data_IF_092256246013
#
_entry.id   IF_092256246013
#
_cell.length_a   1.000
_cell.length_b   1.000
_cell.length_c   1.000
_cell.angle_alpha   90.00
_cell.angle_beta   90.00
_cell.angle_gamma   90.00
#
_symmetry.space_group_name_H-M   'P 1'
#
loop_
_entity.id
_entity.type
_entity.pdbx_description
1 polymer ?
#
# COMPACT_ATOMS: atom_id res chain seq x y z
N UNK A 1 -13.43 0.99 -16.66
CA UNK A 1 -13.50 -0.37 -15.83
C UNK A 1 -14.96 -0.80 -15.52
N UNK A 2 -15.88 -2.15 -15.47
CA UNK A 2 -16.77 -2.43 -15.36
C UNK A 2 -16.77 -2.25 -13.63
N UNK A 3 -17.88 -1.60 -13.36
CA UNK A 3 -18.04 -1.33 -11.58
C UNK A 3 -18.34 -2.68 -10.90
N UNK A 4 -17.50 -3.63 -10.50
CA UNK A 4 -17.77 -5.18 -9.82
C UNK A 4 -18.90 -4.67 -8.96
N UNK A 5 -19.85 -5.67 -9.18
CA UNK A 5 -20.44 -5.93 -8.38
C UNK A 5 -21.34 -5.38 -6.80
N UNK A 6 -21.07 -3.68 -7.30
CA UNK A 6 -21.69 -3.07 -6.17
C UNK A 6 -20.54 -3.00 -4.97
N UNK A 7 -19.58 -3.73 -4.82
CA UNK A 7 -18.48 -3.59 -3.95
C UNK A 7 -17.13 -2.86 -3.99
N UNK A 8 -16.43 -1.75 -3.08
CA UNK A 8 -15.75 -1.02 -3.53
C UNK A 8 -14.21 -2.24 -3.41
N UNK A 9 -13.45 -1.88 -3.68
CA UNK A 9 -12.02 -2.69 -3.63
C UNK A 9 -11.32 -1.72 -2.91
N UNK A 10 -10.25 -2.70 -2.44
CA UNK A 10 -9.51 -2.24 -1.38
C UNK A 10 -7.96 -2.55 -1.76
N UNK A 11 -6.80 -1.49 -2.15
CA UNK A 11 -5.62 -2.24 -2.05
C UNK A 11 -5.15 -1.27 -0.78
N UNK A 12 -3.87 -2.77 -0.44
CA UNK A 12 -3.37 -2.71 0.78
C UNK A 12 -1.65 -2.07 0.38
N UNK A 13 -1.35 -1.45 0.00
CA UNK A 13 0.16 -0.70 -0.31
C UNK A 13 1.07 -0.89 0.77
N UNK A 14 1.89 -1.86 1.09
CA UNK A 14 3.25 -1.30 2.26
C UNK A 14 4.72 -1.49 1.53
N UNK A 15 5.14 -1.27 2.68
CA UNK A 15 6.67 -1.15 2.33
C UNK A 15 7.69 -0.03 3.18
N UNK A 16 8.98 -0.60 3.12
CA UNK A 16 9.70 0.49 3.89
C UNK A 16 9.76 1.63 3.73
N UNK A 17 10.12 2.76 4.61
CA UNK A 17 10.26 4.00 4.39
C UNK A 17 11.52 4.52 3.38
N UNK A 18 10.93 5.65 2.38
CA UNK A 18 11.52 5.54 1.14
C UNK A 18 11.37 4.40 -0.05
N UNK A 19 10.82 4.02 -0.01
CA UNK A 19 10.87 2.18 -0.73
C UNK A 19 10.12 2.97 -1.88
N UNK A 20 9.07 4.05 -2.32
CA UNK A 20 8.75 4.57 -2.78
C UNK A 20 7.04 4.94 -3.48
N UNK A 21 6.43 3.66 -2.05
CA UNK A 21 5.20 3.60 -2.30
C UNK A 21 4.04 4.39 -2.52
N UNK A 22 4.53 5.93 -2.41
CA UNK A 22 3.44 7.22 -2.60
C UNK A 22 3.86 6.95 -4.27
N UNK A 23 4.79 7.27 -4.90
CA UNK A 23 5.16 7.41 -6.13
C UNK A 23 4.46 6.11 -6.91
N UNK A 24 4.33 4.52 -6.56
CA UNK A 24 3.64 3.45 -6.96
C UNK A 24 2.36 3.68 -7.16
N UNK A 25 1.61 4.25 -5.99
CA UNK A 25 0.12 4.95 -5.87
C UNK A 25 -0.19 6.00 -6.65
N UNK A 26 0.20 6.75 -7.01
CA UNK A 26 0.14 7.83 -7.85
C UNK A 26 0.40 7.93 -9.34
N UNK A 27 0.78 6.77 -9.64
CA UNK A 27 1.20 6.49 -11.23
C UNK A 27 0.36 5.34 -11.06
N UNK A 28 -0.44 4.70 -10.61
CA UNK A 28 -1.32 4.02 -10.42
C UNK A 28 -2.50 4.62 -10.71
N UNK A 29 -2.77 5.84 -9.62
CA UNK A 29 -4.11 6.35 -9.69
C UNK A 29 -4.17 7.39 -11.32
N UNK A 30 -3.13 7.62 -11.47
CA UNK A 30 -3.34 8.45 -12.59
C UNK A 30 -3.68 7.70 -14.08
N UNK A 31 -3.45 6.43 -13.78
CA UNK A 31 -3.95 5.25 -14.86
C UNK A 31 -5.50 4.82 -14.50
N UNK A 32 -6.38 5.19 -13.83
CA UNK A 32 -7.80 4.34 -13.12
C UNK A 32 -8.28 5.92 -12.78
N UNK A 33 -7.94 6.50 -11.84
CA UNK A 33 -9.10 7.62 -11.68
C UNK A 33 -9.43 8.13 -12.72
N UNK A 34 -11.01 8.86 -13.16
CA UNK A 34 -11.69 9.55 -13.64
C UNK A 34 -12.87 10.30 -12.98
N UNK A 35 -13.56 10.99 -13.66
CA UNK A 35 -14.87 11.36 -13.15
C UNK A 35 -16.05 10.59 -12.79
N UNK A 36 -15.87 9.43 -13.54
CA UNK A 36 -17.03 8.22 -13.21
C UNK A 36 -16.18 7.14 -12.18
N UNK A 37 -15.35 7.45 -11.78
CA UNK A 37 -13.72 6.37 -11.15
C UNK A 37 -13.17 7.06 -9.88
N UNK A 38 -13.95 6.81 -8.85
CA UNK A 38 -13.03 7.64 -7.44
C UNK A 38 -12.17 6.93 -6.69
N UNK A 39 -11.31 7.25 -6.47
CA UNK A 39 -10.02 6.56 -5.87
C UNK A 39 -9.72 7.48 -4.62
N UNK A 40 -10.07 6.91 -3.19
CA UNK A 40 -9.28 7.01 -2.24
C UNK A 40 -7.95 6.91 -1.58
N UNK A 41 -7.12 8.23 -1.31
CA UNK A 41 -5.60 7.32 -0.66
C UNK A 41 -6.19 7.58 0.78
N UNK A 42 -6.03 6.37 1.21
CA UNK A 42 -5.85 6.75 2.90
C UNK A 42 -4.29 6.40 3.07
N UNK A 43 -3.39 7.16 3.57
CA UNK A 43 -2.36 7.38 4.07
C UNK A 43 -2.51 7.63 5.75
N UNK A 44 -1.38 5.98 6.04
CA UNK A 44 -1.04 6.65 7.76
C UNK A 44 0.24 6.70 7.75
N UNK A 45 0.67 7.77 7.85
CA UNK A 45 2.10 8.42 8.01
C UNK A 45 2.54 9.62 9.02
N UNK A 46 3.48 9.72 9.94
CA UNK A 46 4.30 10.64 10.15
C UNK A 46 5.08 10.80 9.24
N UNK A 47 4.71 12.58 8.77
CA UNK A 47 5.19 13.11 7.43
C UNK A 47 4.93 14.06 7.60
N UNK A 48 5.39 15.44 6.26
CA UNK A 48 5.25 16.36 5.84
C UNK A 48 3.88 16.42 5.08
N UNK A 49 2.96 16.45 5.72
CA UNK A 49 1.41 16.49 5.18
C UNK A 49 1.06 17.34 3.69
N UNK A 50 1.44 18.69 4.28
CA UNK A 50 1.42 19.61 2.82
C UNK A 50 1.65 19.28 1.73
N UNK A 51 2.65 18.13 1.65
CA UNK A 51 3.42 17.73 0.23
C UNK A 51 2.25 17.14 -0.60
N UNK A 52 1.98 16.14 0.16
CA UNK A 52 1.67 14.60 -0.21
C UNK A 52 -0.19 15.20 -0.66
N UNK A 53 -0.48 15.84 0.59
CA UNK A 53 -2.23 16.63 0.29
C UNK A 53 -1.57 17.45 -1.45
N UNK A 54 -0.88 18.08 -1.41
CA UNK A 54 -1.03 18.80 -2.77
C UNK A 54 -0.73 18.01 -3.78
N UNK A 55 0.11 16.88 -3.98
CA UNK A 55 0.45 16.11 -5.08
C UNK A 55 -0.70 15.36 -5.21
N UNK A 56 -1.56 14.94 -4.26
CA UNK A 56 -2.83 13.97 -4.69
C UNK A 56 -3.66 15.10 -4.90
N UNK A 57 -3.95 16.24 -4.50
CA UNK A 57 -5.05 17.52 -4.98
C UNK A 57 -4.68 18.07 -6.99
N UNK A 58 -3.45 17.78 -7.30
CA UNK A 58 -2.90 18.00 -8.43
C UNK A 58 -3.40 16.85 -9.60
N UNK A 59 -3.97 15.80 -8.64
CA UNK A 59 -4.42 14.36 -9.20
C UNK A 59 -5.38 14.04 -9.34
N UNK A 60 -6.48 15.02 -9.11
CA UNK A 60 -7.63 14.74 -8.45
C UNK A 60 -8.13 13.97 -7.51
N UNK A 61 -6.98 13.50 -6.63
CA UNK A 61 -7.04 12.34 -5.24
C UNK A 61 -7.75 13.65 -4.12
N UNK A 62 -8.92 13.07 -3.65
CA UNK A 62 -9.06 13.04 -1.93
C UNK A 62 -8.32 12.43 -1.51
N UNK A 63 -7.46 13.64 -0.66
CA UNK A 63 -6.51 12.72 0.13
C UNK A 63 -7.20 12.68 1.38
N UNK A 64 -7.36 11.93 2.42
CA UNK A 64 -8.31 12.09 3.86
C UNK A 64 -6.84 11.74 4.56
N UNK A 65 -6.79 12.55 5.94
CA UNK A 65 -5.92 11.99 6.61
C UNK A 65 -6.50 11.16 7.85
N UNK A 66 -5.71 10.68 8.58
CA UNK A 66 -6.07 9.82 9.85
C UNK A 66 -6.02 10.79 10.82
N UNK A 67 -6.63 11.64 11.35
CA UNK A 67 -5.84 12.94 12.34
C UNK A 67 -6.37 12.15 13.38
N UNK A 68 -6.03 11.23 14.36
CA UNK A 68 -5.33 11.07 15.96
C UNK A 68 -4.92 9.67 16.07
N UNK A 69 -3.30 9.46 15.16
CA UNK A 69 -2.23 8.70 16.15
C UNK A 69 -2.24 7.68 14.94
N UNK A 70 -0.84 7.42 15.18
CA UNK A 70 -0.33 6.21 14.20
C UNK A 70 -0.89 4.87 13.96
N UNK A 71 -0.94 4.60 12.67
CA UNK A 71 -2.04 2.67 12.50
C UNK A 71 -0.22 2.05 12.46
N UNK A 72 0.81 2.35 12.88
CA UNK A 72 2.38 2.10 13.08
C UNK A 72 2.02 1.17 14.69
N UNK A 73 1.61 2.00 15.18
CA UNK A 73 1.62 1.73 16.59
C UNK A 73 0.52 2.40 17.95
N UNK A 74 -0.71 2.09 17.73
CA UNK A 74 -1.89 2.34 18.44
C UNK A 74 -2.99 1.91 17.97
N UNK A 75 -3.38 1.74 16.01
CA UNK A 75 -4.26 1.70 15.54
C UNK A 75 -4.99 0.77 14.54
N UNK A 76 -5.52 -0.06 15.50
CA UNK A 76 -6.71 -0.67 14.88
C UNK A 76 -8.14 -0.01 15.00
N UNK A 77 -8.33 1.25 15.97
CA UNK A 77 -9.32 1.67 16.08
C UNK A 77 -9.91 2.84 15.24
N UNK A 78 -8.33 3.02 14.83
CA UNK A 78 -8.33 4.79 14.00
C UNK A 78 -8.12 4.29 12.31
N UNK A 79 -8.17 3.29 12.09
CA UNK A 79 -8.62 2.22 10.91
C UNK A 79 -10.12 2.27 10.39
N UNK A 80 -10.92 1.71 11.77
CA UNK A 80 -12.15 1.68 10.89
C UNK A 80 -12.90 2.74 11.21
N UNK A 81 -12.21 3.98 11.90
CA UNK A 81 -13.09 5.62 12.14
C UNK A 81 -12.53 5.90 10.60
N UNK A 82 -11.57 5.73 9.99
CA UNK A 82 -11.05 6.80 8.51
C UNK A 82 -11.81 5.93 7.69
N UNK A 83 -11.95 4.47 7.61
CA UNK A 83 -12.72 4.09 6.39
C UNK A 83 -14.31 4.08 6.61
N UNK A 84 -14.83 4.09 7.77
CA UNK A 84 -16.12 4.72 7.73
C UNK A 84 -16.34 6.15 7.36
N UNK A 85 -15.08 7.02 7.57
CA UNK A 85 -15.30 8.16 7.28
C UNK A 85 -14.98 8.22 5.49
N UNK A 86 -14.19 7.27 4.87
CA UNK A 86 -13.94 7.49 3.35
C UNK A 86 -15.12 6.85 2.98
N UNK A 87 -16.14 5.86 3.41
CA UNK A 87 -16.88 5.50 2.86
C UNK A 87 -18.18 6.42 2.08
N UNK A 88 -18.17 7.18 3.59
CA UNK A 88 -18.72 8.73 3.26
C UNK A 88 -19.41 9.64 2.03
N UNK A 89 -17.75 9.04 1.68
CA UNK A 89 -17.27 9.54 0.15
C UNK A 89 -17.96 8.79 -1.39
N UNK A 90 -18.17 8.14 -1.38
CA UNK A 90 -18.53 7.15 -1.98
C UNK A 90 -17.55 6.22 -2.89
N UNK A 91 -16.62 5.94 -2.20
CA UNK A 91 -15.74 5.61 -3.25
C UNK A 91 -15.77 4.36 -4.00
N UNK A 92 -14.94 4.34 -5.23
CA UNK A 92 -15.24 3.19 -6.44
C UNK A 92 -13.64 2.04 -5.76
N UNK A 93 -13.19 2.93 -4.90
CA UNK A 93 -11.79 2.32 -4.71
C UNK A 93 -11.43 2.50 -3.79
N UNK A 94 -10.70 2.24 -3.20
CA UNK A 94 -9.90 2.28 -1.53
C UNK A 94 -8.35 2.19 -1.69
N UNK A 95 -7.16 3.11 -1.34
CA UNK A 95 -5.61 2.45 -1.56
C UNK A 95 -5.38 3.07 0.29
N UNK A 96 -4.79 2.02 0.71
CA UNK A 96 -4.17 1.86 2.29
C UNK A 96 -3.11 2.11 1.79
N UNK A 97 -2.53 2.99 2.37
CA UNK A 97 -0.86 2.85 2.47
C UNK A 97 -0.60 2.84 3.92
N UNK A 98 0.36 1.94 4.23
CA UNK A 98 1.27 1.64 5.60
C UNK A 98 2.75 1.01 5.55
N UNK A 99 2.75 1.24 6.69
CA UNK A 99 4.50 0.67 7.16
C UNK A 99 4.86 -0.55 6.74
N UNK A 100 6.14 -0.88 5.77
CA UNK A 100 6.12 -2.51 5.94
C UNK A 100 6.74 -3.22 7.19
N UNK A 101 6.28 -2.50 7.99
CA UNK A 101 6.44 -2.84 9.46
C UNK A 101 5.02 -3.28 10.48
N UNK A 102 3.86 -3.13 9.53
CA UNK A 102 2.30 -3.41 9.73
C UNK A 102 2.43 -5.00 9.42
N UNK A 103 1.66 -5.50 10.05
CA UNK A 103 1.54 -6.87 9.70
C UNK A 103 0.09 -7.19 8.90
N UNK A 104 -0.16 -7.36 7.72
CA UNK A 104 -1.36 -7.56 6.94
C UNK A 104 -2.55 -8.30 7.56
N UNK A 105 -2.49 -9.34 8.58
CA UNK A 105 -3.57 -10.29 9.10
C UNK A 105 -4.53 -9.07 10.11
N UNK A 106 -4.22 -8.26 10.77
CA UNK A 106 -4.79 -7.09 11.56
C UNK A 106 -5.78 -5.91 10.61
N UNK A 107 -4.94 -5.33 9.53
CA UNK A 107 -5.31 -4.72 8.72
C UNK A 107 -6.53 -5.82 7.85
N UNK A 108 -6.35 -6.93 7.29
CA UNK A 108 -7.33 -7.41 6.98
C UNK A 108 -8.81 -7.87 7.54
N UNK A 109 -8.20 -8.07 8.91
CA UNK A 109 -9.39 -8.27 9.56
C UNK A 109 -10.17 -7.13 10.34
N UNK A 110 -9.45 -6.29 10.23
CA UNK A 110 -10.53 -4.71 10.62
C UNK A 110 -11.12 -3.97 8.85
N UNK A 111 -10.74 -4.51 7.76
CA UNK A 111 -11.45 -4.55 6.65
C UNK A 111 -12.55 -5.26 6.13
N UNK A 112 -12.62 -6.49 7.02
CA UNK A 112 -13.75 -7.82 6.83
C UNK A 112 -14.66 -7.23 7.35
N UNK A 113 -14.45 -6.23 8.37
CA UNK A 113 -15.97 -5.70 9.26
C UNK A 113 -16.95 -4.86 8.39
N UNK A 114 -16.23 -4.20 6.82
CA UNK A 114 -17.25 -3.53 6.26
C UNK A 114 -17.65 -4.62 4.75
N UNK A 115 -19.03 -4.83 5.10
CA UNK A 115 -19.28 -5.96 4.17
C UNK A 115 -19.43 -5.61 2.83
N UNK A 116 -19.37 -4.46 2.67
CA UNK A 116 -19.15 -3.27 1.00
C UNK A 116 -17.78 -3.30 0.47
N UNK A 117 -17.06 -3.83 1.30
CA UNK A 117 -15.38 -3.66 1.18
C UNK A 117 -14.75 -5.01 0.33
N UNK A 118 -14.11 -5.28 -0.25
CA UNK A 118 -12.99 -6.30 -0.92
C UNK A 118 -12.05 -6.03 -0.78
N UNK A 119 -10.74 -7.00 -0.06
CA UNK A 119 -9.80 -6.41 -0.53
C UNK A 119 -9.36 -7.02 -2.21
N UNK A 120 -8.86 -6.06 -2.66
CA UNK A 120 -8.45 -6.86 -4.17
C UNK A 120 -6.98 -6.97 -4.37
N UNK A 121 -6.08 -6.30 -3.19
CA UNK A 121 -4.39 -6.82 -3.08
C UNK A 121 -4.02 -6.30 -2.13
N UNK A 122 -2.91 -7.22 -2.11
CA UNK A 122 -1.83 -6.75 -0.90
C UNK A 122 -0.68 -6.69 -1.68
N UNK A 123 0.18 -5.17 -1.73
CA UNK A 123 1.55 -5.00 -2.30
C UNK A 123 2.13 -4.61 -1.63
N UNK A 124 3.79 -5.31 -0.97
CA UNK A 124 5.09 -5.00 -1.01
C UNK A 124 5.66 -4.19 -1.95
N UNK A 125 6.25 -3.14 -1.83
CA UNK A 125 6.60 -2.03 -2.43
C UNK A 125 8.41 -2.35 -2.04
N UNK A 126 9.13 -2.59 -2.25
CA UNK A 126 10.95 -2.48 -2.05
C UNK A 126 11.65 -2.14 -2.93
N UNK A 127 12.63 -1.61 -2.35
CA UNK A 127 13.77 -0.34 -2.62
C UNK A 127 14.76 -1.45 -3.55
N UNK A 128 15.32 -1.73 -4.79
CA UNK A 128 15.90 -2.43 -4.86
C UNK A 128 17.00 -1.76 -4.72
N UNK A 129 17.49 -0.89 -4.31
CA UNK A 129 18.76 -0.36 -4.37
C UNK A 129 19.49 -0.29 -2.40
N UNK A 130 18.26 -0.68 -1.77
CA UNK A 130 18.86 -0.76 -0.68
C UNK A 130 18.11 -1.96 -0.01
N UNK A 131 17.32 -2.66 -0.84
CA UNK A 131 17.42 -4.16 -0.04
C UNK A 131 18.09 -5.20 -0.17
N UNK A 132 17.82 -6.14 1.07
CA UNK A 132 18.77 -7.33 1.76
C UNK A 132 19.42 -7.22 2.59
N UNK A 133 20.38 -8.29 3.13
CA UNK A 133 21.31 -8.13 3.84
C UNK A 133 20.29 -8.80 5.12
N UNK A 134 20.67 -9.83 6.14
CA UNK A 134 20.24 -10.66 6.80
C UNK A 134 19.79 -9.70 7.95
N UNK A 135 18.70 -9.15 8.03
CA UNK A 135 18.26 -8.22 9.11
C UNK A 135 16.93 -8.61 9.91
N UNK A 136 16.55 -8.03 11.28
CA UNK A 136 15.26 -8.24 11.78
C UNK A 136 13.62 -7.94 10.82
N UNK A 137 14.17 -6.81 9.92
CA UNK A 137 13.00 -6.99 8.80
C UNK A 137 12.80 -7.97 7.86
N UNK A 138 13.71 -9.39 7.73
CA UNK A 138 13.82 -10.37 6.66
C UNK A 138 12.32 -11.30 7.97
N UNK A 139 12.59 -11.20 9.16
CA UNK A 139 11.84 -12.34 10.03
C UNK A 139 10.20 -11.75 9.76
N UNK A 140 10.19 -10.05 9.18
CA UNK A 140 8.80 -9.16 9.65
C UNK A 140 8.17 -9.58 8.25
N UNK A 141 9.10 -9.72 6.96
CA UNK A 141 8.95 -9.60 5.58
C UNK A 141 8.41 -10.91 5.50
N UNK A 142 8.86 -12.39 6.09
CA UNK A 142 8.10 -13.27 5.85
C UNK A 142 7.47 -13.78 6.64
N UNK A 143 7.18 -13.48 7.30
CA UNK A 143 5.95 -13.25 8.35
C UNK A 143 4.61 -12.69 7.41
N UNK A 144 4.99 -11.84 6.31
CA UNK A 144 3.59 -11.07 5.67
C UNK A 144 3.68 -11.92 4.62
N UNK A 145 4.51 -12.49 3.70
CA UNK A 145 4.89 -13.19 2.42
C UNK A 145 3.36 -14.03 1.77
N UNK A 146 2.72 -14.76 3.24
CA UNK A 146 1.67 -15.37 2.78
C UNK A 146 0.52 -14.61 3.19
N UNK A 147 0.49 -13.70 2.65
CA UNK A 147 -0.54 -12.57 2.50
C UNK A 147 -0.36 -11.69 1.01
N UNK A 148 0.76 -11.25 1.17
CA UNK A 148 1.33 -10.54 -0.16
C UNK A 148 0.99 -10.95 -1.52
N UNK A 149 -0.08 -10.36 -2.67
CA UNK A 149 -0.44 -10.98 -3.82
C UNK A 149 0.53 -10.11 -4.94
N UNK A 150 1.24 -9.45 -4.68
CA UNK A 150 2.26 -9.20 -5.36
C UNK A 150 3.78 -8.08 -4.82
N UNK A 151 4.53 -7.96 -5.40
CA UNK A 151 5.65 -7.52 -4.93
C UNK A 151 6.34 -6.37 -6.57
N UNK A 152 6.28 -5.19 -5.90
CA UNK A 152 7.01 -4.41 -6.52
C UNK A 152 8.40 -3.97 -6.19
N UNK A 153 9.04 -4.42 -7.11
CA UNK A 153 10.71 -3.49 -7.34
C UNK A 153 10.71 -2.46 -7.61
N UNK A 154 10.89 -1.58 -6.44
CA UNK A 154 10.77 0.17 -7.49
C UNK A 154 12.81 0.59 -7.25
N UNK A 155 13.12 1.34 -8.08
CA UNK A 155 14.17 1.74 -8.32
C UNK A 155 15.42 1.18 -9.32
N UNK A 156 14.85 0.03 -9.65
CA UNK A 156 15.55 -0.97 -10.91
C UNK A 156 16.36 -0.32 -11.38
N UNK A 157 16.37 1.06 -11.91
CA UNK A 157 16.87 1.93 -13.01
C UNK A 157 18.24 2.43 -12.52
N UNK A 158 18.30 2.54 -10.96
CA UNK A 158 19.42 2.62 -10.04
C UNK A 158 20.58 1.71 -9.81
N UNK A 159 20.16 0.36 -10.49
CA UNK A 159 21.28 -0.04 -9.65
C UNK A 159 21.84 -1.13 -10.97
N UNK A 160 22.93 -1.78 -10.67
CA UNK A 160 23.32 -2.46 -11.76
C UNK A 160 22.59 -4.01 -11.76
N UNK A 161 23.15 -4.53 -13.07
CA UNK A 161 22.59 -6.10 -13.33
C UNK A 161 22.91 -7.17 -12.43
N UNK A 162 23.96 -7.05 -11.24
CA UNK A 162 24.66 -7.87 -10.27
C UNK A 162 23.50 -7.69 -9.71
N UNK A 163 23.50 -6.52 -8.93
CA UNK A 163 22.62 -6.17 -7.73
C UNK A 163 21.34 -6.69 -7.81
N UNK A 164 20.51 -6.14 -9.01
CA UNK A 164 18.94 -6.55 -9.13
C UNK A 164 18.99 -8.00 -9.74
N UNK A 165 20.24 -9.08 -10.05
CA UNK A 165 20.11 -10.25 -9.93
C UNK A 165 19.93 -10.72 -7.69
N UNK A 166 21.21 -10.02 -7.43
CA UNK A 166 21.11 -10.38 -6.05
C UNK A 166 19.48 -9.93 -4.87
N UNK A 167 18.68 -8.99 -5.47
CA UNK A 167 17.37 -8.67 -4.90
C UNK A 167 16.45 -10.08 -5.46
N UNK A 168 16.95 -9.90 -6.43
CA UNK A 168 15.53 -11.11 -6.72
C UNK A 168 15.74 -12.41 -6.51
N UNK A 169 16.98 -12.88 -6.01
CA UNK A 169 16.92 -13.61 -5.32
C UNK A 169 16.46 -13.72 -3.59
N UNK A 170 16.78 -12.62 -3.90
CA UNK A 170 16.42 -12.27 -2.01
C UNK A 170 15.14 -12.08 -1.64
N UNK A 171 14.33 -11.96 -2.91
CA UNK A 171 12.81 -11.59 -2.79
C UNK A 171 12.13 -13.08 -3.50
N UNK A 172 13.32 -13.76 -3.75
CA UNK A 172 12.10 -15.05 -4.12
C UNK A 172 12.27 -15.88 -2.83
N UNK A 173 13.34 -15.89 -2.24
CA UNK A 173 13.45 -16.52 -0.59
C UNK A 173 12.82 -16.45 0.38
N UNK A 174 12.46 -14.91 0.08
CA UNK A 174 11.08 -14.22 0.85
C UNK A 174 10.03 -14.59 0.72
N UNK A 175 9.73 -14.53 -0.53
CA UNK A 175 8.33 -14.27 -1.22
C UNK A 175 8.06 -15.56 -2.62
N UNK A 176 8.30 -16.44 -2.14
CA UNK A 176 9.06 -17.99 -3.09
C UNK A 176 7.50 -18.07 -4.65
N UNK A 177 6.36 -17.91 -3.99
CA UNK A 177 4.71 -18.43 -4.38
C UNK A 177 4.55 -16.48 -5.00
N UNK A 178 5.12 -15.95 -4.80
CA UNK A 178 4.75 -14.34 -4.80
C UNK A 178 4.91 -13.84 -6.30
N UNK A 179 4.17 -12.97 -7.18
CA UNK A 179 4.63 -12.42 -8.49
C UNK A 179 5.28 -11.43 -7.80
N UNK A 180 6.43 -10.95 -8.68
CA UNK A 180 7.32 -9.95 -8.65
C UNK A 180 6.87 -8.96 -9.98
N UNK A 181 6.94 -7.75 -10.01
CA UNK A 181 6.70 -6.79 -10.81
C UNK A 181 7.42 -5.80 -10.81
#
# INVERSE_FOLDING_TARGET
MPKGNGKISVNVVMGGLGAGKTTVILSLVRQIAGPDYRVIWLKNEFGDVNVDAALGREMGLLTREVMNGCLCCTALGNLEDAVSQVLELEPDRIIIETAGTAHPAPIAMELKRFPQLVIDSLVEVIDAMHFGGFTNHDIIRRSHAKYVDFVVLNKVGMVDERRLDDVLDEVLDIYPDTPSI
#
